data_IF_235053322810
#
_entry.id   IF_235053322810
#
_cell.length_a   1.000
_cell.length_b   1.000
_cell.length_c   1.000
_cell.angle_alpha   90.00
_cell.angle_beta   90.00
_cell.angle_gamma   90.00
#
_symmetry.space_group_name_H-M   'P 1'
#
loop_
_entity.id
_entity.type
_entity.pdbx_description
1 polymer ?
#
# COMPACT_ATOMS: atom_id res chain seq x y z
N UNK A 1 -14.31 -3.19 22.69
CA UNK A 1 -15.60 -3.12 21.38
C UNK A 1 -14.71 -3.82 20.13
N UNK A 2 -15.46 -4.90 19.13
CA UNK A 2 -14.63 -5.10 17.45
C UNK A 2 -16.22 -4.43 17.03
N UNK A 3 -15.36 -3.07 15.93
CA UNK A 3 -16.61 -2.85 15.45
C UNK A 3 -16.26 -3.57 13.99
N UNK A 4 -17.45 -3.88 13.68
CA UNK A 4 -18.06 -4.62 12.64
C UNK A 4 -17.46 -3.33 11.29
N UNK A 5 -16.32 -4.34 10.38
CA UNK A 5 -16.16 -3.65 9.03
C UNK A 5 -17.13 -4.00 8.07
N UNK A 6 -17.74 -2.92 7.57
CA UNK A 6 -18.62 -3.12 6.48
C UNK A 6 -18.35 -2.41 5.32
N UNK A 7 -17.44 -0.97 5.40
CA UNK A 7 -17.14 0.14 4.43
C UNK A 7 -15.54 0.63 4.21
N UNK A 8 -15.05 -0.03 3.53
CA UNK A 8 -13.28 0.34 3.61
C UNK A 8 -13.21 1.72 2.21
N UNK A 9 -12.31 2.20 2.56
CA UNK A 9 -11.50 2.82 1.50
C UNK A 9 -10.33 2.39 1.14
N UNK A 10 -9.51 2.21 -0.13
CA UNK A 10 -8.66 1.75 -0.86
C UNK A 10 -7.71 2.65 -1.59
N UNK A 11 -6.61 3.09 -1.37
CA UNK A 11 -5.56 3.89 -1.88
C UNK A 11 -4.63 2.35 -3.06
N UNK A 12 -4.31 2.52 -4.18
CA UNK A 12 -3.20 1.66 -4.87
C UNK A 12 -3.82 0.04 -4.83
N UNK A 13 -5.63 0.14 -5.00
CA UNK A 13 -5.99 -1.42 -5.19
C UNK A 13 -5.84 -1.67 -6.23
N UNK A 14 -4.91 -1.17 -7.34
CA UNK A 14 -4.79 -1.65 -8.98
C UNK A 14 -3.38 -2.51 -8.68
N UNK A 15 -2.57 -2.32 -7.33
CA UNK A 15 -0.90 -3.43 -7.42
C UNK A 15 -1.91 -4.74 -7.04
N UNK A 16 -0.46 -5.60 -7.34
CA UNK A 16 -0.90 -7.01 -6.85
C UNK A 16 -1.33 -7.33 -5.90
N UNK A 17 -0.90 -6.49 -4.70
CA UNK A 17 -1.54 -6.80 -3.29
C UNK A 17 -2.81 -6.35 -3.29
N UNK A 18 -2.94 -4.98 -3.42
CA UNK A 18 -4.46 -4.32 -3.75
C UNK A 18 -5.78 -5.21 -4.31
N UNK A 19 -5.19 -5.50 -5.24
CA UNK A 19 -6.61 -6.60 -6.11
C UNK A 19 -6.77 -7.82 -5.32
N UNK A 20 -5.71 -8.69 -4.91
CA UNK A 20 -5.66 -9.54 -3.73
C UNK A 20 -6.42 -9.13 -2.87
N UNK A 21 -6.44 -7.80 -2.33
CA UNK A 21 -7.29 -7.52 -1.27
C UNK A 21 -8.52 -6.74 -1.68
N UNK A 22 -8.82 -6.24 -2.55
CA UNK A 22 -10.05 -5.97 -3.01
C UNK A 22 -10.77 -7.55 -3.10
N UNK A 23 -10.58 -8.47 -3.89
CA UNK A 23 -11.11 -9.80 -4.18
C UNK A 23 -11.54 -10.44 -2.37
N UNK A 24 -10.85 -10.50 -1.86
CA UNK A 24 -10.78 -10.59 0.05
C UNK A 24 -12.10 -9.97 0.25
N UNK A 25 -12.09 -9.00 0.33
CA UNK A 25 -13.12 -7.94 0.69
C UNK A 25 -14.68 -8.18 0.03
N UNK A 26 -14.38 -8.53 -1.12
CA UNK A 26 -15.71 -8.47 -1.56
C UNK A 26 -15.92 -9.85 -1.58
N UNK A 27 -15.63 -10.75 -1.45
CA UNK A 27 -15.72 -11.91 -0.49
C UNK A 27 -16.59 -12.28 0.67
N UNK A 28 -15.75 -11.56 1.40
CA UNK A 28 -16.28 -11.19 2.74
C UNK A 28 -17.46 -9.96 3.02
N UNK A 29 -18.18 -9.58 1.54
CA UNK A 29 -19.38 -8.71 1.28
C UNK A 29 -19.24 -7.49 2.08
N UNK A 30 -18.07 -7.00 2.07
CA UNK A 30 -17.53 -5.23 2.45
C UNK A 30 -17.30 -4.89 1.13
N UNK A 31 -18.18 -3.37 1.48
CA UNK A 31 -18.36 -2.65 0.29
C UNK A 31 -17.03 -1.31 0.25
N UNK A 32 -16.27 -1.37 -0.87
CA UNK A 32 -14.95 -0.31 -1.08
C UNK A 32 -15.72 0.61 -1.81
N UNK A 33 -14.68 1.82 -1.26
CA UNK A 33 -14.46 3.17 -2.37
C UNK A 33 -12.81 2.52 -2.39
N UNK A 34 -12.61 2.42 -4.01
CA UNK A 34 -10.89 2.47 -4.42
C UNK A 34 -11.03 4.03 -5.27
N UNK A 35 -10.16 4.78 -4.10
CA UNK A 35 -9.80 5.97 -5.02
C UNK A 35 -8.25 5.70 -5.63
N UNK A 36 -8.40 6.08 -6.97
CA UNK A 36 -7.06 5.68 -7.93
C UNK A 36 -6.97 6.55 -9.00
N UNK A 37 -5.60 6.50 -9.57
CA UNK A 37 -5.53 7.78 -10.60
C UNK A 37 -5.91 7.02 -12.11
N UNK A 38 -6.47 8.22 -13.10
CA UNK A 38 -6.84 7.58 -14.03
C UNK A 38 -6.79 6.92 -14.74
N UNK A 39 -5.35 6.93 -15.05
CA UNK A 39 -4.43 5.86 -15.96
C UNK A 39 -3.68 5.05 -14.97
N UNK A 40 -4.46 3.54 -15.48
CA UNK A 40 -3.42 2.43 -15.01
C UNK A 40 -3.36 1.37 -15.87
N UNK A 41 -2.31 0.59 -15.97
CA UNK A 41 -2.20 -0.82 -16.42
C UNK A 41 -3.10 -1.65 -16.16
N UNK A 42 -3.79 -1.88 -15.29
CA UNK A 42 -4.56 -3.28 -15.17
C UNK A 42 -6.04 -3.00 -14.43
N UNK A 43 -6.71 -1.61 -14.90
CA UNK A 43 -8.37 -1.80 -15.18
C UNK A 43 -8.75 -2.57 -15.49
N UNK A 44 -8.31 -3.31 -16.30
CA UNK A 44 -9.28 -4.68 -16.94
C UNK A 44 -9.24 -5.58 -15.63
N UNK A 45 -8.27 -5.66 -14.73
CA UNK A 45 -8.26 -6.93 -13.64
C UNK A 45 -9.37 -6.55 -12.24
N UNK A 46 -9.90 -5.32 -12.65
CA UNK A 46 -10.47 -5.05 -11.72
C UNK A 46 -11.46 -6.08 -11.47
N UNK A 47 -12.44 -6.38 -10.41
CA UNK A 47 -13.73 -7.33 -10.55
C UNK A 47 -14.67 -6.43 -10.72
N UNK A 48 -15.73 -6.63 -10.99
CA UNK A 48 -17.12 -5.97 -12.03
C UNK A 48 -17.99 -6.41 -10.40
N UNK A 49 -18.20 -5.69 -9.43
CA UNK A 49 -18.67 -6.13 -8.17
C UNK A 49 -19.70 -4.96 -7.97
N UNK A 50 -20.98 -5.19 -7.53
CA UNK A 50 -21.67 -3.84 -6.90
C UNK A 50 -21.49 -3.42 -5.62
N UNK A 51 -20.62 -4.00 -4.79
CA UNK A 51 -19.78 -3.26 -3.40
C UNK A 51 -18.27 -2.78 -3.94
N UNK A 52 -17.84 -2.77 -5.30
CA UNK A 52 -16.57 -1.95 -5.67
C UNK A 52 -16.99 -0.30 -6.41
N UNK A 53 -16.68 0.55 -5.84
CA UNK A 53 -17.06 1.77 -6.26
C UNK A 53 -15.61 2.56 -6.37
N UNK A 54 -15.41 2.74 -7.63
CA UNK A 54 -14.31 3.08 -8.16
C UNK A 54 -14.27 4.96 -8.45
N UNK A 55 -13.92 5.67 -7.69
CA UNK A 55 -13.35 6.71 -7.66
C UNK A 55 -12.21 7.58 -7.99
N UNK A 56 -12.18 8.64 -9.19
CA UNK A 56 -10.76 9.42 -9.96
C UNK A 56 -10.31 9.98 -8.61
N UNK A 57 -9.06 9.70 -8.12
CA UNK A 57 -8.68 10.82 -7.04
C UNK A 57 -7.23 9.97 -6.94
N UNK A 58 -6.02 10.89 -7.84
CA UNK A 58 -4.47 10.63 -7.35
C UNK A 58 -4.06 10.91 -5.89
N UNK A 59 -2.87 10.07 -6.05
CA UNK A 59 -2.97 10.24 -4.44
C UNK A 59 -2.32 12.19 -4.09
N UNK A 60 -2.10 13.04 -4.77
CA UNK A 60 -1.52 14.06 -5.10
C UNK A 60 -2.50 14.61 -4.29
N UNK A 61 -4.07 14.32 -4.80
CA UNK A 61 -5.16 15.27 -5.15
C UNK A 61 -6.05 14.52 -3.91
N UNK A 62 -5.88 14.10 -2.85
CA UNK A 62 -6.44 13.46 -1.33
C UNK A 62 -6.82 14.14 -1.04
N UNK A 63 -5.83 15.44 -0.22
CA UNK A 63 -6.55 16.91 0.12
C UNK A 63 -7.30 17.10 0.11
N UNK A 64 -7.82 17.09 -1.74
CA UNK A 64 -8.96 18.06 -1.56
C UNK A 64 -9.93 17.29 -1.78
N UNK A 65 -10.10 15.70 -1.76
CA UNK A 65 -11.67 15.15 -1.84
C UNK A 65 -12.53 14.89 -0.67
N UNK A 66 -13.83 15.54 -0.77
CA UNK A 66 -14.50 15.63 0.04
C UNK A 66 -15.45 14.34 0.26
N UNK A 67 -15.40 13.93 1.16
CA UNK A 67 -16.21 12.75 1.87
C UNK A 67 -17.73 12.57 1.89
N UNK A 68 -18.63 11.80 1.04
CA UNK A 68 -19.76 11.88 0.99
C UNK A 68 -20.32 11.12 2.01
N UNK A 69 -20.04 10.06 2.02
CA UNK A 69 -20.02 9.30 3.15
C UNK A 69 -19.11 8.70 4.48
N UNK A 70 -19.48 8.11 5.52
CA UNK A 70 -18.33 7.32 5.92
C UNK A 70 -18.15 6.15 6.08
N UNK A 71 -16.89 5.86 6.61
CA UNK A 71 -16.08 4.47 6.23
C UNK A 71 -15.01 4.10 7.21
N UNK A 72 -15.34 2.54 6.96
CA UNK A 72 -15.04 1.80 8.60
C UNK A 72 -13.22 1.87 8.58
N UNK A 73 -12.57 1.63 7.80
CA UNK A 73 -11.31 1.41 7.30
C UNK A 73 -10.46 2.05 6.32
N UNK A 74 -9.53 2.96 6.34
CA UNK A 74 -8.76 3.13 5.62
C UNK A 74 -7.26 2.32 5.13
N UNK A 75 -7.44 1.47 3.86
CA UNK A 75 -6.26 1.49 3.24
C UNK A 75 -5.36 1.73 2.59
N UNK A 76 -4.48 2.46 2.93
CA UNK A 76 -3.15 3.33 2.45
C UNK A 76 -1.89 2.60 1.80
N UNK A 77 -2.57 1.85 0.47
CA UNK A 77 -1.74 0.98 -0.17
C UNK A 77 -0.45 1.60 -1.27
N UNK A 78 -1.39 2.97 -1.93
CA UNK A 78 -1.10 3.98 -2.97
C UNK A 78 0.35 4.09 -2.30
N UNK A 79 1.45 3.91 -3.53
CA UNK A 79 2.98 4.65 -3.58
C UNK A 79 3.41 5.03 -4.52
N UNK A 80 3.21 6.48 -5.45
CA UNK A 80 4.47 7.03 -6.35
C UNK A 80 5.34 6.70 -6.47
N UNK A 81 6.10 7.06 -7.76
CA UNK A 81 7.15 6.67 -8.34
C UNK A 81 8.40 5.36 -7.60
N UNK A 82 7.63 4.02 -8.51
CA UNK A 82 7.75 2.43 -7.93
C UNK A 82 8.73 2.27 -8.28
N UNK A 83 9.04 2.36 -9.72
CA UNK A 83 9.98 1.97 -10.88
C UNK A 83 11.41 1.92 -9.96
N UNK A 84 12.56 1.00 -10.46
CA UNK A 84 13.68 0.73 -9.88
C UNK A 84 14.36 1.73 -9.39
N UNK A 85 14.37 2.71 -10.71
CA UNK A 85 15.32 3.78 -11.06
C UNK A 85 14.53 5.19 -9.88
N UNK A 86 13.22 5.36 -9.94
CA UNK A 86 12.58 6.08 -9.18
C UNK A 86 12.39 5.75 -7.89
N UNK A 87 12.60 4.58 -7.11
CA UNK A 87 13.03 4.38 -5.24
C UNK A 87 14.37 4.36 -5.54
N UNK A 88 15.28 4.91 -6.04
CA UNK A 88 16.48 5.61 -5.15
C UNK A 88 16.86 6.94 -5.43
N UNK A 89 15.79 7.25 -6.00
CA UNK A 89 15.60 9.13 -5.75
C UNK A 89 15.28 9.45 -4.60
N UNK A 90 16.07 10.03 -3.80
CA UNK A 90 15.39 10.63 -2.33
C UNK A 90 14.42 11.81 -2.41
N UNK A 91 14.34 12.77 -3.48
CA UNK A 91 13.56 13.52 -3.73
C UNK A 91 12.47 13.39 -4.45
N UNK A 92 12.03 12.14 -5.19
CA UNK A 92 10.97 11.51 -5.65
C UNK A 92 10.02 10.99 -4.41
N UNK A 93 10.69 10.22 -3.65
CA UNK A 93 10.52 9.41 -2.22
C UNK A 93 9.43 10.44 -1.64
N UNK A 94 10.19 11.22 -1.55
CA UNK A 94 9.66 12.39 -0.25
C UNK A 94 8.28 12.72 -0.26
N UNK A 95 8.03 13.02 -1.73
CA UNK A 95 6.52 12.92 -1.65
C UNK A 95 5.45 12.50 -1.34
N UNK A 96 5.69 11.20 -0.86
CA UNK A 96 4.66 9.85 -0.77
C UNK A 96 4.56 10.06 1.07
N UNK A 97 5.80 10.74 1.64
CA UNK A 97 5.40 10.99 3.38
C UNK A 97 3.96 12.14 3.34
N UNK A 98 4.58 12.90 2.52
CA UNK A 98 2.82 14.04 2.35
C UNK A 98 1.17 13.39 1.74
N UNK A 99 1.73 12.74 1.33
CA UNK A 99 0.65 11.70 0.15
C UNK A 99 -0.03 11.10 1.35
N UNK A 100 1.04 10.04 2.02
CA UNK A 100 0.74 9.17 3.42
C UNK A 100 -0.09 10.00 4.49
N UNK A 101 0.53 11.22 4.49
CA UNK A 101 -0.08 12.45 5.91
C UNK A 101 -1.71 12.74 5.52
N UNK A 102 -1.47 13.36 4.21
CA UNK A 102 -2.92 13.97 3.26
C UNK A 102 -4.18 12.48 3.79
N UNK A 103 -3.73 11.13 3.40
CA UNK A 103 -4.68 9.84 3.52
C UNK A 103 -4.68 9.40 4.99
N UNK A 104 -3.76 9.99 6.10
CA UNK A 104 -4.43 9.45 7.42
C UNK A 104 -5.72 11.28 8.00
N UNK A 105 -5.45 12.21 7.14
CA UNK A 105 -6.50 13.19 7.03
C UNK A 105 -7.71 12.61 6.60
N UNK A 106 -7.58 12.32 5.46
CA UNK A 106 -8.68 12.04 4.94
C UNK A 106 -9.09 10.84 5.23
N UNK A 107 -8.77 9.98 5.97
CA UNK A 107 -9.17 8.81 6.99
C UNK A 107 -10.27 9.28 7.94
N UNK A 108 -9.42 10.37 8.95
CA UNK A 108 -10.54 10.88 9.46
C UNK A 108 -11.70 11.90 8.85
N UNK A 109 -11.60 12.78 7.99
CA UNK A 109 -12.63 12.88 7.07
C UNK A 109 -13.85 12.18 7.06
N UNK A 110 -13.43 10.88 6.41
CA UNK A 110 -14.40 9.37 6.14
C UNK A 110 -15.27 9.10 7.47
N UNK A 111 -14.38 9.26 8.58
CA UNK A 111 -14.42 8.74 10.47
C UNK A 111 -14.45 7.65 10.47
N UNK A 112 -13.19 7.25 9.75
CA UNK A 112 -12.63 5.80 9.68
C UNK A 112 -12.08 5.75 10.99
N UNK A 113 -12.11 4.71 12.06
CA UNK A 113 -11.53 3.85 13.24
C UNK A 113 -9.97 3.37 13.10
N UNK A 114 -9.59 3.28 11.88
CA UNK A 114 -8.33 2.42 11.61
C UNK A 114 -8.11 2.97 9.85
N UNK A 115 -6.43 3.07 10.26
CA UNK A 115 -5.79 3.36 9.45
C UNK A 115 -4.61 2.03 8.97
N UNK A 116 -4.61 1.20 7.82
CA UNK A 116 -3.39 0.38 7.83
C UNK A 116 -3.04 1.06 6.37
N UNK A 117 -1.33 1.49 6.52
CA UNK A 117 -0.55 1.66 5.80
C UNK A 117 0.01 0.23 5.36
N UNK A 118 0.82 0.66 3.86
CA UNK A 118 1.67 -0.60 3.73
C UNK A 118 2.97 -0.20 3.77
N UNK A 119 3.86 -0.88 4.95
CA UNK A 119 5.34 -0.84 5.04
C UNK A 119 5.81 -1.86 4.10
N UNK A 120 7.11 -1.93 3.93
CA UNK A 120 8.25 -2.63 3.47
C UNK A 120 9.18 -3.18 4.36
N UNK A 121 9.72 -4.23 3.45
CA UNK A 121 11.07 -5.30 4.12
C UNK A 121 12.37 -4.24 3.95
N UNK A 122 12.07 -3.56 3.56
CA UNK A 122 12.98 -2.12 3.03
C UNK A 122 13.17 -1.11 4.12
N UNK A 123 12.53 -1.27 4.91
CA UNK A 123 12.50 -0.26 6.23
C UNK A 123 13.57 -1.07 7.59
N UNK A 124 13.70 -2.14 7.37
CA UNK A 124 14.70 -3.00 8.48
C UNK A 124 16.02 -2.59 7.54
N UNK A 125 16.24 -2.41 6.29
CA UNK A 125 17.60 -2.92 5.81
C UNK A 125 17.95 -3.97 5.71
N UNK A 126 19.68 -4.38 5.19
CA UNK A 126 20.20 -5.64 5.14
C UNK A 126 20.27 -6.23 6.85
N UNK A 127 19.79 -7.61 7.10
CA UNK A 127 20.24 -8.58 8.70
C UNK A 127 20.60 -9.75 7.93
N UNK A 128 21.57 -9.97 8.50
CA UNK A 128 22.03 -11.34 8.60
C UNK A 128 20.87 -12.39 9.41
N UNK A 129 20.41 -12.00 10.41
CA UNK A 129 19.62 -12.98 11.37
C UNK A 129 17.98 -12.84 10.85
N UNK A 130 17.49 -13.96 11.48
CA UNK A 130 15.89 -13.60 11.01
C UNK A 130 14.94 -12.54 11.72
N UNK A 131 14.32 -11.64 11.20
CA UNK A 131 14.15 -10.55 11.30
C UNK A 131 12.71 -10.86 12.68
N UNK A 132 12.87 -10.45 13.50
CA UNK A 132 11.81 -9.98 14.92
C UNK A 132 11.17 -9.15 14.85
N UNK A 133 9.72 -8.88 15.62
CA UNK A 133 9.01 -7.38 15.75
C UNK A 133 10.11 -6.29 15.97
N UNK A 134 10.91 -6.71 16.71
CA UNK A 134 11.40 -5.78 17.60
C UNK A 134 12.96 -5.40 16.54
N UNK A 135 13.06 -6.22 15.52
CA UNK A 135 14.61 -6.06 14.92
C UNK A 135 14.68 -4.75 14.37
N UNK A 136 15.62 -3.45 14.61
CA UNK A 136 16.19 -2.30 14.52
C UNK A 136 15.47 -2.41 12.97
N UNK A 137 15.16 -1.05 12.50
CA UNK A 137 15.01 -0.46 11.23
C UNK A 137 16.17 0.45 10.91
N UNK A 138 17.00 0.06 9.63
CA UNK A 138 18.24 0.54 9.36
C UNK A 138 18.27 0.39 7.94
N UNK A 139 17.13 1.31 7.14
CA UNK A 139 17.29 1.20 5.88
C UNK A 139 18.50 2.02 5.29
N UNK A 140 18.56 1.37 3.87
CA UNK A 140 19.73 1.84 3.26
C UNK A 140 19.53 2.18 1.89
N UNK A 141 18.48 2.59 1.36
CA UNK A 141 17.75 3.15 0.12
C UNK A 141 16.66 4.17 0.65
N UNK A 142 16.64 5.45 -0.29
CA UNK A 142 15.93 6.50 -0.34
C UNK A 142 14.42 6.01 0.41
N UNK A 143 13.99 4.87 -1.19
CA UNK A 143 12.77 4.06 -0.60
C UNK A 143 12.30 3.09 0.82
N UNK A 144 13.38 2.92 0.97
CA UNK A 144 13.06 1.93 2.63
C UNK A 144 13.24 3.65 4.04
N UNK A 145 13.60 4.54 3.47
CA UNK A 145 14.55 5.69 4.38
C UNK A 145 12.41 6.10 4.80
N UNK A 146 11.92 6.76 3.24
CA UNK A 146 10.62 6.89 3.11
C UNK A 146 9.40 6.45 3.87
N UNK A 147 9.33 5.29 3.30
CA UNK A 147 8.52 4.28 3.76
C UNK A 147 8.80 4.19 5.57
N UNK A 148 9.77 4.15 6.55
CA UNK A 148 10.41 4.27 7.65
C UNK A 148 9.91 5.64 7.81
N UNK A 149 9.57 6.58 8.03
CA UNK A 149 9.23 8.50 8.07
C UNK A 149 7.66 7.66 7.41
N UNK A 150 7.04 7.24 7.00
CA UNK A 150 5.71 7.68 6.59
C UNK A 150 4.98 6.73 7.61
N UNK A 151 5.77 5.95 8.24
CA UNK A 151 5.16 4.40 9.29
C UNK A 151 5.19 5.59 10.68
N UNK A 152 6.48 6.21 11.02
CA UNK A 152 6.18 7.24 12.22
C UNK A 152 5.27 8.83 12.03
N UNK A 153 5.31 9.39 10.89
CA UNK A 153 4.61 9.94 10.23
C UNK A 153 2.86 9.71 10.61
N UNK A 154 2.90 9.03 10.15
CA UNK A 154 1.60 8.37 9.64
C UNK A 154 0.51 8.14 11.56
N UNK A 155 1.48 7.58 12.36
CA UNK A 155 1.76 7.15 13.59
C UNK A 155 1.18 8.02 14.16
N UNK A 156 1.74 9.33 14.66
CA UNK A 156 1.47 10.10 15.28
C UNK A 156 0.12 10.93 14.44
N UNK A 157 0.36 11.48 13.49
CA UNK A 157 -1.47 11.39 13.14
C UNK A 157 -2.22 10.86 13.33
N UNK A 158 -2.74 9.81 13.19
CA UNK A 158 -2.99 8.50 13.51
C UNK A 158 -3.73 8.75 14.92
N UNK A 159 -2.59 9.09 16.22
CA UNK A 159 -2.80 9.56 17.34
C UNK A 159 -3.59 10.76 18.03
N UNK A 160 -3.11 11.73 17.42
CA UNK A 160 -3.75 12.86 17.05
C UNK A 160 -5.37 12.94 17.00
N UNK A 161 -5.98 12.33 15.87
CA UNK A 161 -7.06 12.29 15.42
C UNK A 161 -7.94 10.78 15.80
N UNK A 162 -7.07 9.99 16.90
CA UNK A 162 -7.81 8.84 17.82
C UNK A 162 -7.95 7.81 16.81
N UNK A 163 -6.91 7.41 15.93
CA UNK A 163 -7.50 6.54 14.80
C UNK A 163 -6.75 5.58 15.39
N UNK A 164 -6.99 3.96 14.82
CA UNK A 164 -6.20 3.08 15.53
C UNK A 164 -5.03 2.47 13.99
N UNK A 165 -3.68 2.87 14.42
CA UNK A 165 -2.05 2.58 13.59
C UNK A 165 -2.12 1.40 13.12
N UNK A 166 -2.18 0.53 12.08
CA UNK A 166 -1.50 -0.45 11.55
C UNK A 166 -0.64 -0.89 10.51
N UNK A 167 0.42 -0.79 10.53
CA UNK A 167 1.70 -1.23 9.53
C UNK A 167 2.14 -2.26 9.33
N UNK A 168 1.80 -2.89 8.73
CA UNK A 168 2.15 -3.93 8.12
C UNK A 168 3.44 -4.24 7.21
N UNK A 169 4.81 -4.40 7.77
CA UNK A 169 6.00 -4.21 7.03
C UNK A 169 6.10 -5.74 6.09
N UNK A 170 5.55 -5.40 4.78
CA UNK A 170 5.53 -6.79 3.84
C UNK A 170 6.59 -7.44 3.27
N UNK A 171 6.96 -8.55 3.51
CA UNK A 171 8.02 -8.95 3.15
C UNK A 171 7.80 -9.89 1.69
N UNK A 172 8.79 -9.70 0.88
CA UNK A 172 8.48 -11.09 -0.31
C UNK A 172 7.24 -11.24 -0.71
N UNK A 173 6.36 -11.01 -0.84
CA UNK A 173 5.23 -11.18 -1.09
C UNK A 173 5.00 -11.44 -3.10
N UNK A 174 4.86 -12.51 -3.41
CA UNK A 174 5.23 -12.79 -4.79
C UNK A 174 3.20 -12.77 -5.00
N UNK A 175 3.28 -13.05 -6.32
CA UNK A 175 1.55 -13.42 -7.13
C UNK A 175 1.48 -12.94 -8.69
N UNK A 176 0.34 -13.59 -9.20
CA UNK A 176 -0.10 -13.62 -10.50
C UNK A 176 -0.15 -12.30 -10.80
N UNK A 177 0.56 -11.40 -10.51
CA UNK A 177 0.60 -10.00 -10.59
C UNK A 177 2.13 -9.57 -10.88
N UNK A 178 2.75 -10.15 -10.28
CA UNK A 178 4.57 -9.57 -10.54
C UNK A 178 4.81 -9.44 -11.92
N UNK A 179 5.36 -8.11 -11.50
CA UNK A 179 6.52 -7.69 -13.14
C UNK A 179 7.80 -8.50 -13.07
N UNK A 180 7.77 -8.74 -14.79
CA UNK A 180 8.74 -9.61 -14.71
C UNK A 180 10.23 -9.43 -14.09
N UNK A 181 10.56 -7.99 -13.63
CA UNK A 181 11.70 -7.46 -12.79
C UNK A 181 11.77 -8.07 -11.58
N UNK A 182 10.47 -8.93 -10.79
CA UNK A 182 10.77 -9.49 -9.50
C UNK A 182 11.57 -11.07 -9.87
N UNK A 183 12.38 -11.28 -8.59
CA UNK A 183 13.69 -12.03 -8.09
C UNK A 183 12.85 -13.74 -9.03
N UNK A 184 11.58 -13.69 -7.90
CA UNK A 184 11.20 -15.05 -7.87
C UNK A 184 10.35 -15.46 -9.98
N UNK A 185 10.31 -14.44 -9.97
CA UNK A 185 9.23 -14.73 -11.20
C UNK A 185 10.63 -14.58 -12.43
N UNK A 186 11.98 -13.96 -12.46
CA UNK A 186 13.09 -14.24 -13.18
C UNK A 186 13.61 -15.77 -12.94
N UNK A 187 13.45 -15.64 -11.79
CA UNK A 187 14.40 -17.06 -11.47
C UNK A 187 13.18 -18.24 -12.42
N UNK A 188 11.93 -18.33 -11.94
CA UNK A 188 11.33 -19.10 -12.71
C UNK A 188 10.96 -19.28 -14.08
N UNK A 189 10.87 -17.93 -14.54
CA UNK A 189 10.98 -18.04 -15.80
C UNK A 189 12.79 -18.76 -16.42
N UNK A 190 13.58 -17.94 -16.10
CA UNK A 190 14.94 -18.74 -16.43
C UNK A 190 15.03 -20.55 -16.49
N UNK A 191 14.60 -20.91 -15.10
CA UNK A 191 14.34 -22.37 -15.38
C UNK A 191 13.60 -23.06 -16.48
N UNK A 192 12.46 -22.42 -16.51
CA UNK A 192 11.45 -23.14 -17.87
C UNK A 192 11.75 -22.61 -19.34
N UNK A 193 13.25 -21.97 -18.78
CA UNK A 193 13.85 -21.82 -20.37
C UNK A 193 15.54 -22.66 -20.13
N UNK A 194 15.34 -23.49 -19.16
CA UNK A 194 16.72 -24.17 -19.12
C UNK A 194 17.93 -23.62 -18.91
N UNK A 195 17.98 -22.30 -18.61
CA UNK A 195 18.93 -21.00 -18.22
C UNK A 195 19.25 -21.50 -17.06
N UNK A 196 20.67 -21.02 -17.10
CA UNK A 196 21.70 -21.17 -15.61
C UNK A 196 21.40 -20.21 -14.60
N UNK A 197 20.92 -20.74 -13.20
CA UNK A 197 20.38 -19.62 -12.40
C UNK A 197 21.69 -19.11 -12.15
N UNK A 198 22.07 -17.93 -11.53
CA UNK A 198 22.57 -16.96 -11.00
C UNK A 198 21.58 -16.16 -9.37
N UNK A 199 22.29 -16.54 -8.83
CA UNK A 199 21.85 -16.06 -7.85
C UNK A 199 22.78 -14.95 -6.77
#
# INVERSE_FOLDING_TARGET
>A
MEYPIKKVVITGGTSGIGLALIRKLLDENIEILMLRRRETSRDMELPKHKLLHIEYCALEELKDYEPHETYDVFFHLGWAKTSQEERRNMVLQIKNVEYSCEAVKLAHRFGCHTFIGAGSQAEYGRHEEKLQNDTLCTPENPYGVMKLCCCHATRVLCKEFGIRHIWPRILSAYGIYDGMGTMLLSVIMKALRGEELQF
#
